data_IF_041707165380
#
_entry.id   IF_041707165380
#
_cell.length_a   1.000
_cell.length_b   1.000
_cell.length_c   1.000
_cell.angle_alpha   90.00
_cell.angle_beta   90.00
_cell.angle_gamma   90.00
#
_symmetry.space_group_name_H-M   'P 1'
#
loop_
_entity.id
_entity.type
_entity.pdbx_description
1 polymer ?
#
# COMPACT_ATOMS: atom_id res chain seq x y z
N UNK A 1 -6.11 -0.65 -13.19
CA UNK A 1 -5.10 -0.95 -14.16
C UNK A 1 -4.42 -2.13 -13.53
N UNK A 2 -3.93 -3.17 -14.09
CA UNK A 2 -3.47 -4.60 -13.36
C UNK A 2 -2.78 -4.53 -12.15
N UNK A 3 -1.49 -3.02 -12.38
CA UNK A 3 -0.56 -2.68 -11.28
C UNK A 3 -1.34 -2.61 -10.23
N UNK A 4 -2.23 -1.48 -10.40
CA UNK A 4 -2.47 -0.81 -9.04
C UNK A 4 -3.62 -1.98 -8.50
N UNK A 5 -4.25 -2.84 -8.80
CA UNK A 5 -4.88 -4.04 -8.92
C UNK A 5 -4.35 -4.81 -7.83
N UNK A 6 -2.87 -5.08 -8.00
CA UNK A 6 -2.17 -6.24 -7.67
C UNK A 6 -1.33 -5.28 -6.44
N UNK A 7 -1.61 -4.24 -6.02
CA UNK A 7 -1.17 -3.03 -4.87
C UNK A 7 -2.48 -3.74 -4.26
N UNK A 8 -3.29 -2.86 -4.61
CA UNK A 8 -4.55 -3.24 -3.19
C UNK A 8 -4.88 -4.70 -2.96
N UNK A 9 -4.44 -5.39 -3.83
CA UNK A 9 -4.36 -6.80 -3.19
C UNK A 9 -3.41 -7.86 -2.21
N UNK A 10 -2.27 -7.19 -2.36
CA UNK A 10 -0.98 -7.50 -1.31
C UNK A 10 -1.56 -6.31 0.09
N UNK A 11 -1.76 -5.18 -0.48
CA UNK A 11 -2.43 -4.30 0.87
C UNK A 11 -3.34 -5.11 2.36
N UNK A 12 -4.72 -5.49 1.20
CA UNK A 12 -5.48 -6.78 1.77
C UNK A 12 -5.13 -7.82 2.48
N UNK A 13 -4.62 -9.05 1.79
CA UNK A 13 -3.72 -9.67 2.27
C UNK A 13 -2.91 -9.80 3.52
N UNK A 14 -2.12 -8.85 3.08
CA UNK A 14 -1.25 -8.65 4.71
C UNK A 14 -1.63 -7.94 5.64
N UNK A 15 -2.87 -6.98 5.60
CA UNK A 15 -3.82 -6.49 6.53
C UNK A 15 -4.31 -8.22 6.97
N UNK A 16 -5.10 -8.41 6.28
CA UNK A 16 -5.73 -9.66 6.97
C UNK A 16 -5.11 -10.55 7.44
N UNK A 17 -3.78 -10.85 6.51
CA UNK A 17 -2.60 -11.60 7.87
C UNK A 17 -2.47 -11.32 9.14
N UNK A 18 -1.87 -9.76 9.45
CA UNK A 18 -1.64 -9.11 10.59
C UNK A 18 -2.82 -9.43 11.34
N UNK A 19 -4.13 -9.17 11.32
CA UNK A 19 -5.57 -9.63 12.22
C UNK A 19 -5.47 -10.74 12.71
N UNK A 20 -5.16 -12.21 11.41
CA UNK A 20 -5.27 -13.35 11.66
C UNK A 20 -3.98 -13.46 12.81
N UNK A 21 -2.67 -13.26 12.98
CA UNK A 21 -2.00 -13.06 13.82
C UNK A 21 -1.82 -12.11 15.16
N UNK A 22 -3.26 -11.74 14.88
CA UNK A 22 -3.13 -11.07 16.30
C UNK A 22 -2.65 -9.97 16.99
N UNK A 23 -2.50 -8.97 15.60
CA UNK A 23 -1.92 -7.49 15.77
C UNK A 23 -2.90 -6.56 16.35
N UNK A 24 -2.70 -6.53 17.39
CA UNK A 24 -3.89 -5.17 18.09
C UNK A 24 -3.80 -3.88 18.35
N UNK A 25 -2.56 -3.35 17.51
CA UNK A 25 -2.77 -1.70 17.20
C UNK A 25 -1.99 -1.57 15.90
N UNK A 26 -2.00 -0.41 15.26
CA UNK A 26 -2.05 -0.27 13.75
C UNK A 26 -0.84 0.67 13.65
N UNK A 27 -0.07 0.80 14.83
CA UNK A 27 1.19 1.12 15.12
C UNK A 27 2.26 0.13 15.10
N UNK A 28 2.01 -1.11 15.05
CA UNK A 28 2.54 -1.85 15.13
C UNK A 28 2.64 -2.20 13.25
N UNK A 29 1.96 -2.00 12.53
CA UNK A 29 2.31 -2.09 11.27
C UNK A 29 3.16 -1.12 10.33
N UNK A 30 4.39 -2.02 10.60
CA UNK A 30 5.41 -0.96 9.91
C UNK A 30 6.05 -1.35 8.90
N UNK A 31 5.94 -0.83 7.90
CA UNK A 31 6.71 -1.69 6.71
C UNK A 31 7.74 -0.79 6.22
N UNK A 32 9.36 -1.39 6.11
CA UNK A 32 9.89 -0.60 6.15
C UNK A 32 10.81 -1.54 5.41
N UNK A 33 12.03 -1.38 4.17
CA UNK A 33 12.90 -2.15 2.75
C UNK A 33 12.77 -3.54 3.24
N UNK A 34 13.18 -4.14 4.66
CA UNK A 34 13.36 -5.29 5.04
C UNK A 34 12.11 -6.34 5.14
N UNK A 35 10.98 -5.53 5.22
CA UNK A 35 9.42 -6.08 5.16
C UNK A 35 9.14 -6.91 4.33
N UNK A 36 8.57 -7.82 4.17
CA UNK A 36 7.97 -8.77 3.56
C UNK A 36 7.35 -8.71 2.19
N UNK A 37 6.27 -7.51 2.65
CA UNK A 37 5.56 -6.79 1.91
C UNK A 37 6.27 -5.91 0.55
N UNK A 38 7.20 -5.66 0.87
CA UNK A 38 8.39 -4.42 -0.10
C UNK A 38 8.84 -5.78 -0.72
N UNK A 39 9.42 -6.23 -0.58
CA UNK A 39 10.19 -7.10 -1.07
C UNK A 39 8.68 -7.71 -2.25
N UNK A 40 7.94 -8.04 -1.94
CA UNK A 40 6.87 -8.48 -3.46
C UNK A 40 6.34 -7.41 -4.15
N UNK A 41 6.48 -6.20 -3.24
CA UNK A 41 6.23 -4.94 -3.93
C UNK A 41 7.01 -4.94 -5.02
N UNK A 42 8.52 -4.64 -4.57
CA UNK A 42 9.74 -4.61 -5.31
C UNK A 42 10.06 -5.68 -6.25
N UNK A 43 9.98 -6.38 -6.17
CA UNK A 43 9.95 -7.94 -7.09
C UNK A 43 8.97 -8.08 -8.36
N UNK A 44 7.66 -7.00 -7.85
CA UNK A 44 6.41 -6.89 -8.99
C UNK A 44 6.81 -5.87 -9.59
N UNK A 45 7.40 -4.71 -9.40
CA UNK A 45 7.73 -3.64 -10.07
C UNK A 45 8.82 -3.20 -10.31
N UNK A 46 9.54 -3.18 -9.79
CA UNK A 46 11.33 -3.19 -10.37
C UNK A 46 11.99 -4.49 -10.10
N UNK A 47 11.27 -5.64 -11.23
CA UNK A 47 11.89 -6.56 -11.70
C UNK A 47 13.25 -6.89 -12.40
N UNK A 48 13.60 -5.40 -12.60
CA UNK A 48 15.52 -5.63 -12.38
C UNK A 48 15.95 -4.72 -11.74
N UNK A 49 15.65 -3.46 -10.91
CA UNK A 49 16.19 -3.50 -9.75
C UNK A 49 17.25 -2.33 -10.06
N UNK A 50 16.62 -1.21 -11.36
CA UNK A 50 16.70 -0.42 -11.93
C UNK A 50 16.55 0.94 -11.39
N UNK A 51 15.96 0.67 -10.62
CA UNK A 51 15.00 1.99 -10.06
C UNK A 51 15.26 2.19 -8.16
N UNK A 52 15.66 3.55 -7.98
CA UNK A 52 16.12 3.25 -6.28
C UNK A 52 14.96 3.88 -5.74
N UNK A 53 14.13 2.93 -4.45
CA UNK A 53 13.01 2.81 -4.04
C UNK A 53 13.10 3.86 -3.32
N UNK A 54 12.00 4.54 -3.37
CA UNK A 54 11.94 5.94 -2.42
C UNK A 54 11.81 5.68 -1.30
N UNK A 55 12.70 6.20 -0.18
CA UNK A 55 12.19 5.90 1.34
C UNK A 55 10.11 6.40 1.94
N UNK A 56 10.07 7.20 0.94
CA UNK A 56 8.82 8.05 0.35
C UNK A 56 7.26 6.58 0.30
N UNK A 57 7.94 5.54 -0.92
CA UNK A 57 7.37 4.56 -1.35
C UNK A 57 7.08 3.58 -0.01
N UNK A 58 7.68 3.92 1.07
CA UNK A 58 7.48 2.50 2.31
C UNK A 58 6.68 3.38 3.41
N UNK A 59 7.11 4.42 2.98
CA UNK A 59 5.19 5.29 3.70
C UNK A 59 4.29 5.49 3.16
N UNK A 60 3.87 5.63 2.18
CA UNK A 60 2.86 5.51 1.60
C UNK A 60 2.15 3.56 1.50
N UNK A 61 3.03 2.99 1.65
CA UNK A 61 2.73 1.56 2.02
C UNK A 61 2.32 0.98 3.10
N UNK A 62 2.60 1.67 4.26
CA UNK A 62 2.62 1.75 5.03
C UNK A 62 0.85 1.96 5.27
N UNK A 63 0.94 3.36 5.46
CA UNK A 63 -0.21 4.15 5.19
C UNK A 63 -1.88 3.29 5.13
N UNK A 64 -1.29 2.96 3.38
CA UNK A 64 -2.35 1.92 2.92
C UNK A 64 -2.76 0.82 4.27
N UNK A 65 -1.47 0.21 3.93
CA UNK A 65 -1.62 -0.82 4.80
C UNK A 65 -2.64 -1.00 6.63
N UNK A 66 -2.30 0.16 7.02
CA UNK A 66 -3.03 0.83 7.99
C UNK A 66 -4.24 1.23 7.66
N UNK A 67 -4.81 1.63 6.71
CA UNK A 67 -6.25 1.75 6.25
C UNK A 67 -6.66 0.49 5.88
N UNK A 68 -6.45 -0.41 5.45
CA UNK A 68 -6.92 -1.55 5.24
C UNK A 68 -6.97 -2.32 6.05
N UNK A 69 -6.07 -2.21 7.36
CA UNK A 69 -6.51 -2.76 8.49
C UNK A 69 -7.15 -2.49 9.25
N UNK A 70 -7.03 -0.82 9.63
CA UNK A 70 -8.46 -0.30 9.92
C UNK A 70 -9.68 -0.46 9.93
N UNK A 71 -10.48 -0.45 8.33
CA UNK A 71 -11.21 -0.86 7.83
C UNK A 71 -11.63 -2.61 7.89
N UNK A 72 -10.52 -3.29 8.19
CA UNK A 72 -10.75 -4.59 7.94
C UNK A 72 -11.24 -5.08 9.85
N UNK A 73 -10.48 -4.87 10.79
CA UNK A 73 -10.48 -4.83 12.34
C UNK A 73 -11.92 -4.01 12.52
N UNK A 74 -12.47 -2.93 12.02
CA UNK A 74 -13.73 -2.29 12.08
C UNK A 74 -15.21 -2.67 11.42
N UNK A 75 -14.38 -4.34 10.82
CA UNK A 75 -15.88 -5.03 9.97
C UNK A 75 -16.25 -4.13 8.89
N UNK A 76 -15.73 -3.20 8.66
CA UNK A 76 -16.35 -2.40 6.95
C UNK A 76 -16.29 -3.14 5.82
N UNK A 77 -15.31 -3.92 6.13
CA UNK A 77 -15.45 -5.16 4.83
C UNK A 77 -16.24 -5.60 4.46
N UNK A 78 -17.76 -5.84 5.22
CA UNK A 78 -19.10 -5.88 4.73
C UNK A 78 -19.77 -4.71 3.52
N UNK A 79 -19.47 -3.49 3.90
CA UNK A 79 -19.96 -2.83 2.93
C UNK A 79 -19.46 -2.92 1.39
N UNK A 80 -20.41 -2.91 0.18
CA UNK A 80 -19.32 -3.09 -0.25
C UNK A 80 -18.40 -1.90 -0.95
N UNK A 81 -18.92 -0.67 -0.54
CA UNK A 81 -17.53 0.68 -0.92
C UNK A 81 -16.98 1.24 0.24
N UNK A 82 -16.36 -0.15 0.61
CA UNK A 82 -14.95 0.12 1.62
C UNK A 82 -13.81 0.38 1.51
N UNK A 83 -13.47 0.11 0.15
CA UNK A 83 -12.40 -0.03 -0.54
C UNK A 83 -12.67 1.64 -1.21
N UNK A 84 -13.02 2.22 -1.42
CA UNK A 84 -13.82 3.40 -2.13
C UNK A 84 -13.31 4.70 -1.07
N UNK A 85 -13.56 4.60 0.14
CA UNK A 85 -13.49 5.36 1.23
C UNK A 85 -11.44 5.15 0.97
N UNK A 86 -10.66 3.89 1.50
CA UNK A 86 -9.51 3.55 1.42
C UNK A 86 -8.57 4.94 0.12
N UNK A 87 -9.46 4.28 -1.23
CA UNK A 87 -9.12 4.65 -2.16
C UNK A 87 -8.91 6.55 -2.16
N UNK A 88 -10.15 7.45 -1.67
CA UNK A 88 -9.82 8.37 -1.04
C UNK A 88 -8.88 9.42 -0.65
N UNK A 89 -8.32 8.20 0.91
CA UNK A 89 -7.37 8.60 1.20
C UNK A 89 -5.33 8.71 0.96
N UNK A 90 -5.69 7.44 0.09
CA UNK A 90 -4.65 7.06 -0.88
C UNK A 90 -3.99 7.83 -1.83
N UNK A 91 -5.44 8.77 -2.48
CA UNK A 91 -5.38 9.66 -3.43
C UNK A 91 -4.59 11.10 -2.69
N UNK A 92 -5.34 11.51 -2.18
CA UNK A 92 -4.12 12.42 -1.07
C UNK A 92 -3.45 12.37 -0.38
N UNK A 93 -2.81 10.99 -0.17
CA UNK A 93 -1.27 10.83 0.19
C UNK A 93 -0.35 11.09 -0.94
N UNK A 94 -1.00 10.66 -2.21
CA UNK A 94 -0.47 11.13 -3.67
C UNK A 94 -0.50 12.82 -3.67
N UNK A 95 -1.10 13.47 -3.22
CA UNK A 95 -1.27 14.73 -3.31
C UNK A 95 0.49 15.86 -2.21
N UNK A 96 0.80 14.52 -1.38
CA UNK A 96 1.75 15.36 -0.55
C UNK A 96 3.22 14.96 -1.06
N UNK A 97 3.30 14.02 -1.90
CA UNK A 97 4.85 13.39 -2.63
C UNK A 97 5.54 14.57 -3.13
N UNK A 98 6.62 14.89 -3.60
CA UNK A 98 7.22 16.06 -4.14
C UNK A 98 6.80 15.67 -5.29
N UNK A 99 7.00 16.95 -6.69
CA UNK A 99 6.20 16.95 -7.77
C UNK A 99 6.95 15.56 -8.37
N UNK A 100 8.17 15.56 -8.14
CA UNK A 100 9.06 14.38 -9.06
C UNK A 100 8.54 13.29 -8.98
N UNK A 101 7.81 13.15 -8.25
CA UNK A 101 6.26 11.77 -7.61
C UNK A 101 5.35 11.60 -8.14
N UNK A 102 5.11 13.01 -8.49
CA UNK A 102 3.64 13.20 -9.24
C UNK A 102 3.66 13.14 -10.49
N UNK A 103 4.40 12.95 -11.09
CA UNK A 103 4.39 12.50 -12.53
C UNK A 103 3.37 11.35 -12.56
N UNK A 104 2.06 11.61 -13.26
CA UNK A 104 1.19 10.71 -13.85
C UNK A 104 2.02 8.99 -14.15
N UNK A 105 3.08 9.51 -14.51
CA UNK A 105 4.20 8.21 -14.69
C UNK A 105 4.64 7.56 -13.12
N UNK A 106 4.61 7.79 -12.21
CA UNK A 106 5.33 7.05 -11.04
C UNK A 106 4.54 5.62 -11.07
N UNK A 107 3.27 5.27 -11.64
CA UNK A 107 2.29 4.32 -11.62
C UNK A 107 1.94 3.93 -13.37
N UNK A 108 2.98 5.04 -14.16
CA UNK A 108 2.69 4.60 -15.88
C UNK A 108 3.91 4.08 -16.44
N UNK A 109 4.87 4.85 -15.86
CA UNK A 109 6.62 4.57 -16.44
C UNK A 109 7.07 2.93 -15.47
N UNK A 110 5.98 2.26 -14.97
CA UNK A 110 6.50 0.92 -14.31
C UNK A 110 6.14 -0.02 -16.21
N UNK A 111 5.77 0.80 -16.93
CA UNK A 111 5.46 0.34 -18.48
C UNK A 111 6.83 -0.48 -19.23
#
# INVERSE_FOLDING_TARGET
SPRREFFYIQMEKYARQAISEGVKSVDDLRVTADSELFRVLNLHYNRNNHLEVPSNFCYVVEQTLKEFYRALMGGKDAEPSWKKAIYKVIARLDDSVPEYFKLPSFLEQLE
#
